data_IF_016671952793
#
_entry.id   IF_016671952793
#
_cell.length_a   1.000
_cell.length_b   1.000
_cell.length_c   1.000
_cell.angle_alpha   90.00
_cell.angle_beta   90.00
_cell.angle_gamma   90.00
#
_symmetry.space_group_name_H-M   'P 1'
#
loop_
_entity.id
_entity.type
_entity.pdbx_description
1 polymer ?
#
# COMPACT_ATOMS: atom_id res chain seq x y z
N UNK A 1 -7.25 17.54 10.60
CA UNK A 1 -6.80 16.33 10.62
C UNK A 1 -7.64 15.00 10.88
N UNK A 2 -7.62 14.00 10.31
CA UNK A 2 -8.75 12.84 10.57
C UNK A 2 -8.32 11.97 11.72
N UNK A 3 -6.76 11.79 11.46
CA UNK A 3 -6.03 10.47 12.11
C UNK A 3 -6.40 9.32 11.74
N UNK A 4 -6.54 9.24 10.45
CA UNK A 4 -7.56 7.65 9.66
C UNK A 4 -8.79 7.21 10.11
N UNK A 5 -9.36 7.97 11.34
CA UNK A 5 -10.99 7.81 11.42
C UNK A 5 -11.97 8.14 10.56
N UNK A 6 -13.17 7.28 9.91
CA UNK A 6 -13.50 7.80 8.85
C UNK A 6 -14.73 8.77 9.17
N UNK A 7 -15.51 8.54 10.84
CA UNK A 7 -16.40 9.36 11.54
C UNK A 7 -15.75 10.97 11.08
N UNK A 8 -14.67 11.10 11.48
CA UNK A 8 -13.98 12.53 11.68
C UNK A 8 -13.74 12.92 10.03
N UNK A 9 -13.49 11.87 9.28
CA UNK A 9 -13.27 12.49 7.94
C UNK A 9 -14.87 13.23 7.59
N UNK A 10 -15.87 11.97 7.32
CA UNK A 10 -17.22 12.59 7.33
C UNK A 10 -17.70 13.91 7.83
N UNK A 11 -17.37 14.29 8.99
CA UNK A 11 -17.45 15.62 9.22
C UNK A 11 -16.38 17.36 8.98
N UNK A 12 -15.49 16.32 8.38
CA UNK A 12 -14.70 17.65 7.45
C UNK A 12 -15.45 17.63 6.22
N UNK A 13 -14.99 16.27 5.67
CA UNK A 13 -16.33 16.33 4.55
C UNK A 13 -17.05 17.63 4.47
N UNK A 14 -18.34 17.09 5.34
CA UNK A 14 -19.63 18.05 5.77
C UNK A 14 -18.98 19.68 5.51
N UNK A 15 -18.26 20.05 6.39
CA UNK A 15 -18.06 21.07 6.85
C UNK A 15 -17.11 22.09 5.97
N UNK A 16 -16.31 20.81 4.77
CA UNK A 16 -15.57 21.93 3.53
C UNK A 16 -16.82 21.68 2.21
N UNK A 17 -17.38 20.92 2.28
CA UNK A 17 -17.75 20.57 0.79
C UNK A 17 -18.22 22.00 0.46
N UNK A 18 -18.82 23.01 1.51
CA UNK A 18 -19.44 24.21 0.83
C UNK A 18 -18.30 24.91 1.16
N UNK A 19 -17.66 25.12 2.09
CA UNK A 19 -16.23 26.21 2.23
C UNK A 19 -16.17 27.49 0.85
N UNK A 20 -15.98 28.42 1.61
CA UNK A 20 -15.93 29.23 -0.15
C UNK A 20 -17.30 29.90 -1.01
N UNK A 21 -17.53 30.96 -2.38
CA UNK A 21 -18.41 30.76 -2.38
C UNK A 21 -18.51 29.54 -3.57
N UNK A 22 -17.36 28.83 -4.33
CA UNK A 22 -17.33 27.71 -5.21
C UNK A 22 -17.68 26.67 -4.40
N UNK A 23 -17.49 26.80 -3.34
CA UNK A 23 -17.35 25.31 -2.24
C UNK A 23 -15.93 24.48 -2.77
N UNK A 24 -16.01 23.54 -2.45
CA UNK A 24 -14.67 22.35 -2.81
C UNK A 24 -14.68 21.82 -3.93
N UNK A 25 -13.44 22.06 -5.07
CA UNK A 25 -13.49 21.87 -5.96
C UNK A 25 -13.40 19.95 -6.37
N UNK A 26 -12.30 19.16 -5.47
CA UNK A 26 -12.23 18.09 -5.52
C UNK A 26 -11.71 17.70 -3.99
N UNK A 27 -11.68 16.19 -3.64
CA UNK A 27 -11.22 16.07 -2.23
C UNK A 27 -10.11 14.77 -2.78
N UNK A 28 -9.47 14.86 -1.72
CA UNK A 28 -8.37 13.39 -1.65
C UNK A 28 -8.26 13.44 -0.44
N UNK A 29 -8.97 12.43 0.06
CA UNK A 29 -8.94 11.17 0.95
C UNK A 29 -8.04 10.57 1.04
N UNK A 30 -6.69 10.83 2.15
CA UNK A 30 -5.86 9.81 2.15
C UNK A 30 -5.88 8.37 2.38
N UNK A 31 -6.94 7.82 2.73
CA UNK A 31 -7.07 7.04 3.41
C UNK A 31 -7.96 5.86 2.83
N UNK A 32 -7.84 4.59 2.31
CA UNK A 32 -9.31 3.68 1.90
C UNK A 32 -10.81 3.74 2.57
N UNK A 33 -10.37 3.48 4.14
CA UNK A 33 -11.70 3.90 4.77
C UNK A 33 -12.14 5.22 4.41
N UNK A 34 -11.79 6.30 4.72
CA UNK A 34 -12.25 7.60 4.36
C UNK A 34 -12.76 7.64 2.69
N UNK A 35 -12.17 6.85 1.73
CA UNK A 35 -12.70 6.70 -0.02
C UNK A 35 -13.97 6.26 0.34
N UNK A 36 -14.14 4.89 1.40
CA UNK A 36 -15.53 4.44 1.05
C UNK A 36 -16.39 4.90 1.82
N UNK A 37 -16.42 5.80 3.06
CA UNK A 37 -17.60 6.55 3.74
C UNK A 37 -18.37 7.98 2.50
N UNK A 38 -17.48 8.28 2.03
CA UNK A 38 -18.08 9.37 0.89
C UNK A 38 -18.44 8.74 -0.59
N UNK A 39 -18.36 7.52 -1.10
CA UNK A 39 -18.58 6.84 -2.47
C UNK A 39 -19.89 7.91 -2.58
N UNK A 40 -20.66 7.67 -1.90
CA UNK A 40 -22.64 7.93 -2.21
C UNK A 40 -23.20 9.23 -2.29
N UNK A 41 -22.18 10.42 -1.34
CA UNK A 41 -22.26 11.71 -1.31
C UNK A 41 -21.91 12.30 -2.36
N UNK A 42 -20.29 11.82 -3.09
CA UNK A 42 -20.01 12.53 -4.27
C UNK A 42 -20.86 12.36 -5.20
N UNK A 43 -21.48 11.60 -5.90
CA UNK A 43 -22.59 11.45 -6.91
C UNK A 43 -23.66 12.72 -6.64
N UNK A 44 -23.91 13.02 -5.14
CA UNK A 44 -24.84 13.82 -4.77
C UNK A 44 -24.22 15.48 -5.04
N UNK A 45 -23.55 15.59 -3.91
CA UNK A 45 -22.98 16.96 -3.63
C UNK A 45 -22.48 17.12 -5.38
N UNK A 46 -22.05 16.12 -6.03
CA UNK A 46 -21.07 16.79 -7.96
C UNK A 46 -19.66 17.08 -7.29
N UNK A 47 -18.46 16.18 -6.45
CA UNK A 47 -17.44 16.49 -6.03
C UNK A 47 -16.48 15.85 -6.61
N UNK A 48 -15.77 15.98 -7.45
CA UNK A 48 -14.81 14.66 -7.67
C UNK A 48 -13.44 14.84 -6.43
N UNK A 49 -13.70 13.09 -6.57
CA UNK A 49 -12.28 12.51 -5.94
C UNK A 49 -11.62 12.09 -6.61
N UNK A 50 -10.23 12.35 -5.88
CA UNK A 50 -9.18 11.89 -6.63
C UNK A 50 -8.25 11.22 -5.40
N UNK A 51 -7.60 9.74 -6.31
CA UNK A 51 -7.08 8.64 -5.54
C UNK A 51 -5.77 8.41 -5.71
N UNK A 52 -4.88 8.52 -5.87
CA UNK A 52 -3.42 8.03 -5.75
C UNK A 52 -2.75 6.52 -5.74
N UNK A 53 -3.78 5.60 -6.44
CA UNK A 53 -3.75 4.24 -6.32
C UNK A 53 -4.61 3.49 -4.79
N UNK A 54 -5.10 4.36 -4.39
CA UNK A 54 -5.87 4.11 -2.97
C UNK A 54 -6.94 4.22 -3.09
N UNK A 55 -7.62 3.56 -1.96
CA UNK A 55 -9.30 3.44 -2.27
C UNK A 55 -9.82 2.10 -2.50
N UNK A 56 -11.26 2.59 -2.36
CA UNK A 56 -11.73 1.21 -3.03
C UNK A 56 -11.58 0.57 -5.01
N UNK A 57 -10.68 -0.12 -5.13
CA UNK A 57 -10.77 -0.68 -6.62
C UNK A 57 -11.73 -0.82 -7.24
N UNK A 58 -12.55 -1.02 -6.81
CA UNK A 58 -14.13 -1.21 -7.69
C UNK A 58 -15.07 0.01 -8.21
N UNK A 59 -14.10 1.59 -7.66
CA UNK A 59 -14.65 2.48 -7.51
C UNK A 59 -14.04 3.28 -8.87
N UNK A 60 -13.16 2.23 -9.62
CA UNK A 60 -12.26 2.64 -10.97
C UNK A 60 -13.62 2.88 -11.81
N UNK A 61 -14.35 1.90 -11.75
CA UNK A 61 -16.00 1.65 -12.67
C UNK A 61 -16.51 2.93 -12.29
N UNK A 62 -16.42 3.56 -13.51
CA UNK A 62 -16.24 5.69 -13.74
C UNK A 62 -18.53 5.33 -14.46
N UNK A 63 -18.68 4.17 -14.18
CA UNK A 63 -20.69 3.84 -15.22
C UNK A 63 -21.06 4.16 -13.38
N UNK A 64 -20.73 3.26 -12.54
CA UNK A 64 -21.25 3.17 -11.12
C UNK A 64 -20.52 4.24 -9.84
N UNK A 65 -19.61 5.14 -10.19
CA UNK A 65 -18.78 5.89 -9.65
C UNK A 65 -18.64 6.72 -10.52
N UNK A 66 -19.50 7.87 -11.03
CA UNK A 66 -18.61 8.68 -12.26
C UNK A 66 -17.68 9.98 -11.19
N UNK A 67 -17.99 10.10 -10.19
CA UNK A 67 -17.23 10.88 -9.44
C UNK A 67 -15.60 10.68 -8.80
N UNK A 68 -15.50 9.04 -9.25
CA UNK A 68 -13.89 9.20 -8.38
C UNK A 68 -12.91 8.86 -9.64
N UNK A 69 -11.97 9.01 -9.31
CA UNK A 69 -10.66 9.74 -10.58
C UNK A 69 -9.78 9.09 -9.85
N UNK A 70 -9.45 7.56 -10.17
CA UNK A 70 -7.88 7.06 -9.48
C UNK A 70 -6.73 7.51 -10.44
N UNK A 71 -6.05 8.33 -10.30
CA UNK A 71 -4.71 9.17 -11.27
C UNK A 71 -3.98 8.01 -11.28
N UNK A 72 -3.38 6.42 -10.55
CA UNK A 72 -2.61 5.75 -10.69
C UNK A 72 -3.12 4.29 -10.60
N UNK A 73 -2.07 3.31 -10.71
CA UNK A 73 -2.89 1.85 -10.39
C UNK A 73 -3.49 1.67 -9.22
N UNK A 74 -4.59 0.64 -9.66
CA UNK A 74 -5.73 0.06 -8.19
C UNK A 74 -4.42 -0.89 -7.64
N UNK A 75 -5.40 -1.22 -6.20
CA UNK A 75 -4.86 -1.93 -5.63
C UNK A 75 -4.85 -3.53 -5.96
N UNK A 76 -5.91 -3.79 -6.22
CA UNK A 76 -5.75 -4.61 -7.08
C UNK A 76 -5.54 -5.23 -8.40
N UNK A 77 -4.66 -4.43 -9.10
CA UNK A 77 -3.83 -4.30 -10.16
C UNK A 77 -2.52 -4.80 -9.55
N UNK A 78 -1.91 -4.10 -8.59
CA UNK A 78 -0.82 -4.35 -7.37
C UNK A 78 -0.80 -5.55 -6.81
N UNK A 79 -2.07 -6.28 -6.65
CA UNK A 79 -1.63 -7.15 -5.89
C UNK A 79 -1.88 -8.02 -7.04
N UNK A 80 -2.61 -8.40 -8.60
CA UNK A 80 -2.19 -8.89 -8.77
C UNK A 80 -0.62 -8.73 -9.49
N UNK A 81 -0.01 -8.07 -9.76
CA UNK A 81 1.63 -7.85 -10.36
C UNK A 81 2.13 -8.87 -9.06
N UNK A 82 2.23 -8.48 -7.43
CA UNK A 82 2.95 -9.41 -6.90
C UNK A 82 1.89 -10.50 -7.10
N UNK A 83 1.21 -11.36 -7.67
CA UNK A 83 1.43 -12.49 -7.69
C UNK A 83 2.32 -13.32 -8.89
N UNK A 84 1.93 -12.59 -10.21
CA UNK A 84 2.18 -12.55 -11.39
C UNK A 84 4.01 -12.61 -11.54
N UNK A 85 4.46 -11.72 -10.14
CA UNK A 85 5.92 -11.87 -10.13
C UNK A 85 6.36 -12.85 -9.28
N UNK A 86 5.56 -13.51 -8.44
CA UNK A 86 6.24 -14.87 -7.49
C UNK A 86 6.33 -15.68 -8.87
N UNK A 87 4.63 -15.89 -9.91
CA UNK A 87 5.02 -16.84 -10.83
C UNK A 87 6.19 -16.83 -11.77
N UNK A 88 6.61 -15.83 -12.05
CA UNK A 88 7.73 -15.28 -12.89
C UNK A 88 9.12 -16.30 -12.02
N UNK A 89 9.90 -15.83 -10.65
CA UNK A 89 10.66 -16.74 -10.31
C UNK A 89 10.31 -17.91 -9.73
N UNK A 90 8.95 -18.52 -10.07
CA UNK A 90 9.01 -20.03 -9.89
C UNK A 90 8.55 -20.35 -11.25
N UNK A 91 9.05 -19.86 -12.52
CA UNK A 91 9.11 -19.93 -13.91
C UNK A 91 7.81 -20.65 -14.54
N UNK A 92 6.23 -19.63 -13.99
CA UNK A 92 5.47 -19.50 -14.73
C UNK A 92 4.08 -19.72 -13.57
N UNK A 93 3.32 -19.20 -14.16
CA UNK A 93 1.57 -19.57 -13.36
C UNK A 93 0.96 -20.53 -13.16
N UNK A 94 1.72 -21.43 -13.64
CA UNK A 94 1.56 -23.14 -13.23
C UNK A 94 2.09 -23.95 -12.25
N UNK A 95 3.23 -23.43 -12.02
CA UNK A 95 4.32 -23.51 -10.87
C UNK A 95 4.19 -22.93 -9.87
N UNK A 96 2.56 -21.78 -9.80
CA UNK A 96 1.74 -21.43 -8.50
C UNK A 96 1.09 -22.58 -7.50
N UNK A 97 0.54 -23.58 -8.42
CA UNK A 97 -0.29 -24.32 -7.69
C UNK A 97 0.91 -25.12 -7.02
N UNK A 98 -0.26 -25.41 -5.27
CA UNK A 98 0.48 -26.09 -4.19
C UNK A 98 0.96 -25.25 -3.13
N UNK A 99 1.70 -23.89 -3.73
CA UNK A 99 2.25 -22.90 -3.07
C UNK A 99 1.71 -22.63 -1.66
N UNK A 100 2.30 -21.75 -1.35
CA UNK A 100 1.59 -21.65 0.38
C UNK A 100 1.91 -20.22 0.09
N UNK A 101 0.68 -19.46 0.36
CA UNK A 101 1.36 -17.98 0.35
C UNK A 101 0.30 -17.27 1.76
N UNK A 102 1.47 -16.52 2.12
CA UNK A 102 0.69 -15.98 3.72
C UNK A 102 0.82 -13.94 2.95
N UNK A 103 -0.87 -13.83 3.61
CA UNK A 103 -1.02 -12.66 3.20
C UNK A 103 -1.02 -11.92 4.29
N UNK A 104 0.19 -11.07 4.95
CA UNK A 104 0.37 -10.34 6.23
C UNK A 104 -0.23 -8.50 5.58
N UNK A 105 -1.51 -8.56 6.54
CA UNK A 105 -1.80 -7.22 5.81
C UNK A 105 -2.34 -6.22 7.27
N UNK A 106 -2.43 -4.76 7.23
CA UNK A 106 -2.97 -4.43 8.27
C UNK A 106 -4.23 -4.40 8.35
N UNK A 107 -5.19 -4.55 9.46
CA UNK A 107 -6.41 -4.52 9.83
C UNK A 107 -7.24 -3.59 9.97
N UNK A 108 -7.43 -3.05 9.03
CA UNK A 108 -8.17 -2.08 8.39
C UNK A 108 -8.71 -2.37 6.94
N UNK A 109 -9.74 -1.38 6.48
CA UNK A 109 -10.28 -1.63 5.10
C UNK A 109 -9.53 -1.45 4.41
N UNK A 110 -8.12 -0.80 4.34
CA UNK A 110 -7.04 -0.67 3.58
C UNK A 110 -6.36 -1.93 3.17
N UNK A 111 -6.16 -2.88 4.36
CA UNK A 111 -5.39 -4.02 4.44
C UNK A 111 -6.34 -5.20 3.66
N UNK A 112 -7.59 -5.00 4.25
CA UNK A 112 -8.63 -6.47 3.63
C UNK A 112 -8.97 -6.18 2.16
N UNK A 113 -8.91 -4.67 1.32
CA UNK A 113 -9.23 -4.22 0.30
C UNK A 113 -8.74 -5.11 -0.82
N UNK A 114 -7.35 -5.81 -0.57
CA UNK A 114 -6.96 -7.17 -1.94
C UNK A 114 -7.57 -8.47 -1.35
N UNK A 115 -8.12 -8.64 -0.33
CA UNK A 115 -8.76 -9.91 -0.18
C UNK A 115 -9.21 -10.79 -0.98
N UNK A 116 -10.60 -10.11 -1.53
CA UNK A 116 -11.42 -10.67 -2.61
C UNK A 116 -10.32 -11.11 -3.98
N UNK A 117 -9.44 -9.80 -4.59
CA UNK A 117 -8.80 -10.19 -5.55
C UNK A 117 -7.63 -11.49 -5.09
N UNK A 118 -7.20 -11.83 -4.16
CA UNK A 118 -6.30 -12.42 -3.55
C UNK A 118 -6.72 -14.15 -3.95
N UNK A 119 -7.92 -14.12 -3.03
CA UNK A 119 -8.75 -15.51 -3.06
C UNK A 119 -9.23 -16.07 -4.25
N UNK A 120 -9.10 -14.69 -5.52
CA UNK A 120 -9.62 -15.34 -6.63
C UNK A 120 -8.88 -15.99 -7.73
N UNK A 121 -7.67 -15.33 -6.91
CA UNK A 121 -6.06 -15.90 -7.90
C UNK A 121 -5.55 -17.14 -7.18
N UNK A 122 -5.83 -17.14 -6.14
CA UNK A 122 -5.66 -19.20 -5.19
C UNK A 122 -6.17 -19.40 -5.56
N UNK A 123 -7.89 -19.86 -5.76
CA UNK A 123 -8.80 -20.52 -6.91
C UNK A 123 -8.35 -20.68 -7.90
N UNK A 124 -7.81 -19.50 -8.76
CA UNK A 124 -7.62 -19.54 -10.34
C UNK A 124 -6.08 -20.73 -10.60
N UNK A 125 -5.21 -20.12 -9.53
CA UNK A 125 -3.69 -20.78 -9.77
C UNK A 125 -3.92 -21.85 -8.70
N UNK A 126 -4.79 -22.13 -8.05
CA UNK A 126 -4.05 -22.94 -7.26
C UNK A 126 -3.28 -23.27 -5.93
N UNK A 127 -3.22 -21.73 -5.17
CA UNK A 127 -2.13 -21.56 -4.55
C UNK A 127 -2.92 -21.96 -3.42
N UNK A 128 -2.13 -22.61 -2.11
CA UNK A 128 -2.80 -21.46 -0.76
C UNK A 128 -2.63 -20.70 0.20
N UNK A 129 -3.51 -20.09 0.39
CA UNK A 129 -3.86 -18.87 0.55
C UNK A 129 -3.94 -18.79 1.98
N UNK A 130 -3.45 -17.84 3.02
CA UNK A 130 -3.65 -17.63 4.23
C UNK A 130 -3.23 -16.27 4.73
N UNK A 131 -4.30 -15.68 5.50
CA UNK A 131 -3.96 -14.28 5.30
C UNK A 131 -4.31 -14.15 7.24
N UNK A 132 -3.31 -13.16 7.74
CA UNK A 132 -2.48 -12.77 8.91
C UNK A 132 -2.70 -11.30 9.25
N UNK A 133 -3.90 -11.23 9.66
CA UNK A 133 -4.26 -10.01 10.03
C UNK A 133 -3.31 -9.14 10.81
N UNK A 134 -2.57 -7.65 11.34
CA UNK A 134 -1.84 -7.33 12.06
C UNK A 134 -2.58 -5.57 12.38
N UNK A 135 -2.82 -5.50 14.28
CA UNK A 135 -3.62 -4.81 14.42
C UNK A 135 -2.93 -3.46 14.28
N UNK A 136 -3.64 -1.89 14.20
CA UNK A 136 -2.86 -0.83 14.20
C UNK A 136 -2.42 -0.68 15.52
N UNK A 137 -1.09 0.13 15.80
CA UNK A 137 -0.13 0.60 14.59
C UNK A 137 0.65 -0.10 13.91
N UNK A 138 0.66 -1.62 13.79
CA UNK A 138 1.91 -2.20 13.61
C UNK A 138 2.64 -2.82 14.18
N UNK A 139 2.91 -2.23 15.42
CA UNK A 139 4.48 -2.54 16.85
C UNK A 139 4.57 -3.83 17.06
N UNK A 140 3.31 -4.35 17.47
CA UNK A 140 3.48 -5.76 18.10
C UNK A 140 2.48 -6.73 17.10
N UNK A 141 4.20 -7.60 16.42
CA UNK A 141 3.56 -8.46 15.47
C UNK A 141 4.00 -9.67 15.75
N UNK A 142 5.12 -10.04 16.98
CA UNK A 142 5.42 -11.37 17.40
C UNK A 142 4.27 -12.60 17.18
N UNK A 143 4.09 -12.95 17.83
CA UNK A 143 2.58 -13.60 17.50
C UNK A 143 1.60 -13.59 16.29
N UNK A 144 1.82 -12.71 15.28
CA UNK A 144 1.12 -13.01 14.03
C UNK A 144 2.47 -13.51 13.10
N UNK A 145 3.83 -13.36 13.39
CA UNK A 145 5.30 -14.16 12.64
C UNK A 145 5.27 -15.24 13.14
N UNK A 146 5.09 -15.64 14.50
CA UNK A 146 5.23 -17.14 14.92
C UNK A 146 4.11 -17.80 14.38
N UNK A 147 3.02 -17.54 13.80
CA UNK A 147 1.68 -18.23 12.57
C UNK A 147 2.25 -18.31 11.79
N UNK A 148 2.46 -16.72 11.06
CA UNK A 148 3.18 -17.01 9.75
C UNK A 148 4.54 -17.91 9.43
N UNK A 149 5.12 -18.47 10.29
CA UNK A 149 6.15 -19.48 10.58
C UNK A 149 5.76 -20.73 10.97
N UNK A 150 4.54 -20.92 11.24
CA UNK A 150 3.63 -22.27 11.92
C UNK A 150 2.77 -22.40 10.07
N UNK A 151 2.65 -21.90 9.47
CA UNK A 151 2.10 -22.12 8.29
C UNK A 151 3.14 -22.33 7.30
N UNK A 152 4.29 -22.29 7.69
CA UNK A 152 5.37 -22.29 6.13
C UNK A 152 5.29 -21.91 4.86
N UNK A 153 5.00 -20.77 4.92
CA UNK A 153 4.62 -20.08 3.48
C UNK A 153 5.85 -20.23 2.60
N UNK A 154 5.93 -20.34 1.25
CA UNK A 154 6.69 -20.50 0.46
C UNK A 154 7.11 -18.81 -0.29
N UNK A 155 5.72 -17.83 0.12
CA UNK A 155 5.86 -16.69 -0.23
C UNK A 155 5.08 -15.63 0.96
N UNK A 156 5.52 -14.15 1.47
CA UNK A 156 4.45 -13.57 1.88
C UNK A 156 4.29 -12.24 1.21
N UNK A 157 2.97 -12.30 1.02
CA UNK A 157 2.76 -11.25 0.49
C UNK A 157 2.08 -10.09 1.48
N UNK A 158 3.27 -8.74 1.54
CA UNK A 158 3.17 -7.50 2.74
C UNK A 158 1.98 -6.46 2.04
N UNK A 159 0.94 -6.03 2.90
CA UNK A 159 0.09 -5.30 2.82
C UNK A 159 0.55 -3.95 4.08
N UNK A 160 1.39 -3.68 4.60
CA UNK A 160 1.45 -2.39 5.58
C UNK A 160 1.76 -1.71 4.73
N UNK A 161 2.03 -0.27 5.68
CA UNK A 161 2.38 0.94 5.41
C UNK A 161 3.10 1.59 7.09
N UNK A 162 3.92 2.46 6.87
CA UNK A 162 4.60 2.90 7.96
C UNK A 162 5.55 2.11 8.99
N UNK A 163 5.09 2.03 10.27
CA UNK A 163 6.22 1.60 10.87
C UNK A 163 5.73 0.15 10.94
N UNK A 164 4.25 -0.03 10.72
CA UNK A 164 3.98 -1.60 10.34
C UNK A 164 5.65 -2.25 9.28
N UNK A 165 5.48 -1.88 8.38
CA UNK A 165 6.36 -2.42 7.25
C UNK A 165 7.75 -2.75 7.82
N UNK A 166 8.15 -1.70 8.81
CA UNK A 166 9.86 -2.24 9.00
C UNK A 166 9.66 -3.34 9.92
N UNK A 167 8.69 -2.96 10.92
CA UNK A 167 8.51 -3.99 11.90
C UNK A 167 8.10 -5.12 11.56
N UNK A 168 7.54 -5.30 10.44
CA UNK A 168 7.45 -6.80 9.63
C UNK A 168 8.22 -7.45 9.14
N UNK A 169 9.22 -6.52 8.76
CA UNK A 169 10.51 -7.12 7.69
C UNK A 169 11.99 -7.45 9.10
N UNK A 170 11.37 -6.85 10.14
CA UNK A 170 12.41 -7.31 11.24
C UNK A 170 11.71 -8.47 11.63
N UNK A 171 10.75 -8.80 12.37
CA UNK A 171 10.00 -10.04 12.38
C UNK A 171 10.31 -11.17 11.37
N UNK A 172 9.77 -10.52 10.22
CA UNK A 172 10.28 -11.55 9.02
C UNK A 172 11.38 -12.22 9.52
N UNK A 173 12.87 -11.73 9.51
CA UNK A 173 13.76 -12.24 9.69
C UNK A 173 14.13 -13.03 10.87
N UNK A 174 13.08 -12.42 12.12
CA UNK A 174 13.36 -13.23 13.69
C UNK A 174 12.64 -14.45 13.52
N UNK A 175 11.61 -14.69 12.43
CA UNK A 175 10.60 -15.90 12.03
C UNK A 175 11.33 -16.47 11.56
N UNK A 176 12.70 -16.38 10.97
CA UNK A 176 13.55 -17.03 10.25
C UNK A 176 13.17 -17.08 8.55
N UNK A 177 11.96 -16.22 8.30
CA UNK A 177 11.41 -16.16 6.75
C UNK A 177 12.74 -15.37 5.86
N UNK A 178 13.28 -15.19 5.13
CA UNK A 178 13.60 -14.90 3.85
C UNK A 178 13.35 -13.23 3.12
N UNK A 179 13.34 -12.58 3.16
CA UNK A 179 13.38 -11.46 2.97
C UNK A 179 12.95 -11.44 1.23
N UNK A 180 13.94 -12.69 0.93
CA UNK A 180 13.57 -12.53 -0.71
C UNK A 180 11.99 -13.46 -1.38
N UNK A 181 11.52 -14.05 -0.10
CA UNK A 181 10.31 -14.58 -0.22
C UNK A 181 9.37 -13.57 -0.17
N UNK A 182 9.37 -12.23 0.04
CA UNK A 182 8.44 -11.59 0.24
C UNK A 182 8.29 -10.34 -0.25
N UNK A 183 7.51 -10.11 -0.88
CA UNK A 183 6.79 -8.99 -1.75
C UNK A 183 5.93 -8.22 -1.19
N UNK A 184 6.11 -6.76 -1.20
CA UNK A 184 5.41 -5.73 -0.45
C UNK A 184 4.57 -5.07 -1.63
N UNK A 185 4.02 -3.75 -0.99
CA UNK A 185 3.61 -2.76 -1.72
C UNK A 185 3.95 -1.16 -1.51
N UNK A 186 3.74 -0.79 -2.48
CA UNK A 186 4.19 0.60 -2.60
C UNK A 186 4.42 1.54 -1.65
N UNK A 187 3.30 1.45 -0.35
CA UNK A 187 3.45 2.02 0.79
C UNK A 187 4.41 1.09 2.03
N UNK A 188 5.51 0.55 1.27
CA UNK A 188 6.33 -0.80 2.86
C UNK A 188 7.78 -0.93 2.10
N UNK A 189 7.87 0.21 0.75
CA UNK A 189 8.50 0.12 0.10
C UNK A 189 9.85 1.56 0.06
N UNK A 190 9.40 2.23 0.51
CA UNK A 190 10.21 3.60 0.90
C UNK A 190 11.84 3.57 1.42
N UNK A 191 12.36 4.03 1.47
CA UNK A 191 13.80 4.43 2.24
C UNK A 191 13.83 4.05 3.56
N UNK A 192 12.55 4.88 4.21
CA UNK A 192 12.34 4.73 5.19
C UNK A 192 11.82 3.39 5.93
N UNK A 193 11.09 2.62 5.15
CA UNK A 193 10.82 1.09 5.54
C UNK A 193 11.76 0.17 5.49
N UNK A 194 12.59 0.22 4.53
CA UNK A 194 13.74 -0.47 4.07
C UNK A 194 15.10 -0.64 5.00
N UNK A 195 15.37 0.85 5.25
CA UNK A 195 16.54 1.17 5.97
C UNK A 195 16.94 0.61 7.32
N UNK A 196 15.60 1.32 8.30
CA UNK A 196 15.58 1.15 9.28
C UNK A 196 15.76 -0.59 9.80
N UNK A 197 15.29 -1.15 9.16
CA UNK A 197 15.25 -3.17 8.94
C UNK A 197 17.00 -3.51 9.02
N UNK A 198 17.53 -2.64 8.18
CA UNK A 198 19.16 -3.18 8.07
C UNK A 198 19.15 -4.06 6.93
N UNK A 199 20.36 -5.34 7.77
CA UNK A 199 20.29 -6.72 6.89
C UNK A 199 18.88 -7.49 7.00
N UNK A 200 17.99 -6.84 7.07
CA UNK A 200 16.75 -8.12 6.98
C UNK A 200 16.01 -7.62 6.44
N UNK A 201 16.22 -6.56 5.36
CA UNK A 201 15.22 -5.61 4.62
C UNK A 201 16.09 -7.11 2.74
N UNK A 202 17.45 -7.00 2.94
CA UNK A 202 17.77 -7.32 1.75
C UNK A 202 17.36 -8.45 1.22
N UNK A 203 17.43 -8.18 0.00
CA UNK A 203 16.83 -9.02 -1.17
C UNK A 203 14.45 -8.83 -0.88
N UNK A 204 14.42 -8.11 -0.05
CA UNK A 204 13.02 -7.55 -0.03
C UNK A 204 12.60 -7.09 -1.13
N UNK A 205 11.16 -7.18 -1.85
CA UNK A 205 11.06 -6.72 -3.07
C UNK A 205 9.51 -6.00 -3.00
N UNK A 206 9.07 -5.30 -3.53
CA UNK A 206 7.42 -4.65 -3.70
C UNK A 206 7.59 -4.11 -5.17
N UNK A 207 5.70 -4.44 -5.20
CA UNK A 207 5.05 -3.70 -6.26
C UNK A 207 5.13 -2.10 -6.08
N UNK A 208 5.90 -1.31 -6.64
CA UNK A 208 6.09 0.09 -7.21
C UNK A 208 5.11 0.44 -8.38
N UNK A 209 4.96 1.97 -8.73
CA UNK A 209 4.62 2.53 -9.45
C UNK A 209 6.00 3.74 -9.99
N UNK A 210 6.46 3.95 -8.80
CA UNK A 210 7.59 4.63 -8.89
C UNK A 210 9.05 4.22 -8.81
N UNK A 211 10.08 4.38 -9.32
CA UNK A 211 11.30 3.64 -9.46
C UNK A 211 12.18 4.41 -8.11
N UNK A 212 12.90 3.96 -7.72
CA UNK A 212 13.81 4.55 -6.58
C UNK A 212 15.03 5.41 -7.19
N UNK A 213 15.22 6.53 -6.27
CA UNK A 213 16.48 6.99 -6.71
C UNK A 213 16.69 8.10 -6.59
N UNK A 214 17.73 8.74 -6.83
CA UNK A 214 17.93 10.57 -7.10
C UNK A 214 18.43 10.51 -8.36
N UNK A 215 18.81 9.69 -9.39
CA UNK A 215 19.58 9.78 -10.87
C UNK A 215 18.66 10.90 -11.55
N UNK A 216 17.50 10.31 -11.22
CA UNK A 216 16.46 11.31 -12.08
C UNK A 216 16.66 13.01 -12.70
N UNK A 217 16.19 13.58 -13.78
CA UNK A 217 16.96 14.49 -14.26
C UNK A 217 16.27 15.73 -13.13
N UNK A 218 14.67 15.60 -12.90
CA UNK A 218 14.06 16.12 -12.02
C UNK A 218 14.57 16.29 -10.50
N UNK A 219 15.35 15.12 -9.83
CA UNK A 219 15.87 15.28 -8.87
C UNK A 219 17.77 15.73 -8.33
N UNK A 220 18.07 15.51 -9.99
CA UNK A 220 19.45 16.40 -10.24
C UNK A 220 19.16 17.89 -9.97
N UNK A 221 18.08 18.62 -10.78
CA UNK A 221 17.49 19.69 -10.48
C UNK A 221 16.76 20.46 -9.21
N UNK A 222 16.21 19.51 -8.53
CA UNK A 222 15.93 20.21 -6.79
C UNK A 222 16.90 20.28 -6.13
N UNK A 223 18.20 18.88 -6.55
CA UNK A 223 19.43 18.77 -5.39
C UNK A 223 20.07 20.49 -5.83
N UNK A 224 20.68 20.27 -7.32
CA UNK A 224 21.34 21.40 -7.54
C UNK A 224 20.40 22.79 -7.14
N UNK A 225 19.22 23.50 -7.35
CA UNK A 225 18.27 24.54 -7.60
C UNK A 225 17.77 25.14 -6.66
N UNK A 226 17.69 24.00 -5.46
CA UNK A 226 17.20 24.25 -4.04
C UNK A 226 18.04 23.62 -2.78
N UNK A 227 18.59 22.19 -2.75
CA UNK A 227 19.66 21.79 -1.89
C UNK A 227 20.92 22.75 -1.68
N UNK A 228 21.63 22.49 -2.87
CA UNK A 228 23.08 23.20 -3.32
C UNK A 228 22.77 24.82 -2.83
N UNK A 229 22.10 25.57 -3.63
CA UNK A 229 21.56 26.98 -3.28
C UNK A 229 21.23 27.33 -2.31
N UNK A 230 20.62 26.42 -0.74
CA UNK A 230 20.86 26.56 0.83
C UNK A 230 19.12 26.73 0.77
N UNK A 231 18.33 26.76 -0.05
CA UNK A 231 16.94 26.72 -0.07
C UNK A 231 16.26 25.67 0.50
N UNK A 232 16.94 24.66 0.79
CA UNK A 232 16.58 23.73 1.52
C UNK A 232 16.97 23.72 2.87
N UNK A 233 15.99 23.28 4.06
CA UNK A 233 16.01 23.41 5.65
C UNK A 233 16.44 21.83 5.68
N UNK A 234 16.48 20.87 5.21
CA UNK A 234 16.69 19.47 5.67
C UNK A 234 17.93 19.09 5.12
N UNK A 235 18.26 17.82 5.52
CA UNK A 235 19.60 16.90 4.86
C UNK A 235 18.80 16.11 3.40
N UNK A 236 19.87 15.98 2.65
CA UNK A 236 19.88 15.62 1.28
C UNK A 236 19.07 14.25 1.21
N UNK A 237 19.47 13.57 2.13
CA UNK A 237 19.03 12.12 2.36
C UNK A 237 17.30 12.03 2.79
N UNK A 238 16.89 13.46 3.55
CA UNK A 238 15.45 13.14 3.66
C UNK A 238 14.57 13.76 2.50
N UNK A 239 15.52 14.70 1.63
CA UNK A 239 14.77 15.15 0.39
C UNK A 239 14.53 14.10 -1.00
N UNK A 240 15.48 13.25 -0.45
CA UNK A 240 15.21 12.10 -1.21
C UNK A 240 13.91 10.90 -2.10
N UNK A 241 13.46 11.28 -0.84
CA UNK A 241 11.73 9.62 -0.19
C UNK A 241 10.61 10.57 -0.50
#
# INVERSE_FOLDING_TARGET
>A
ETAYKPDRFIECYERLKNKGEAGATVFQPLSTGSTYAVLDRLAVDKIPLITMGYGRTDASDGRVFPWVFPLMVNYWSLSTAKIKYIAELEGGLDKLKGLKIANVYHDSAYGKETGPILAKQAEQYGFDLKGFPVAHPGIDQKATWLNVRRYKPDYVVLRGWGVMSQTSIKEAMRARIDASKMVGVLWSCSEQDTVPPGKASIGYSCASMINPGTHYKVFQDIIKFVHDEGNATGPLEEMAN
#
